data_IF_751783920808
#
_entry.id   IF_751783920808
#
_cell.length_a   1.000
_cell.length_b   1.000
_cell.length_c   1.000
_cell.angle_alpha   90.00
_cell.angle_beta   90.00
_cell.angle_gamma   90.00
#
_symmetry.space_group_name_H-M   'P 1'
#
loop_
_entity.id
_entity.type
_entity.pdbx_description
1 polymer ?
#
# COMPACT_ATOMS: atom_id res chain seq x y z
N UNK A 1 22.01 -31.25 6.64
CA UNK A 1 21.00 -30.56 5.99
C UNK A 1 22.38 -29.72 4.73
N UNK A 2 21.73 -29.70 3.45
CA UNK A 2 22.71 -29.44 2.90
C UNK A 2 23.07 -27.63 2.64
N UNK A 3 23.99 -27.26 2.53
CA UNK A 3 23.69 -25.41 2.21
C UNK A 3 22.93 -24.90 1.70
N UNK A 4 22.42 -25.56 0.39
CA UNK A 4 21.15 -25.35 -0.46
C UNK A 4 19.92 -24.81 0.29
N UNK A 5 19.81 -25.77 0.89
CA UNK A 5 18.46 -25.85 1.79
C UNK A 5 18.28 -24.93 2.72
N UNK A 6 19.32 -24.70 3.34
CA UNK A 6 19.69 -23.64 4.53
C UNK A 6 19.39 -22.22 3.97
N UNK A 7 20.16 -21.92 2.72
CA UNK A 7 20.04 -21.12 1.82
C UNK A 7 18.72 -20.24 1.37
N UNK A 8 18.10 -21.78 1.19
CA UNK A 8 16.23 -21.56 0.66
C UNK A 8 15.28 -21.18 1.72
N UNK A 9 15.67 -21.82 2.66
CA UNK A 9 15.19 -21.49 3.92
C UNK A 9 15.33 -19.77 4.56
N UNK A 10 16.32 -19.82 4.58
CA UNK A 10 16.53 -18.13 4.60
C UNK A 10 16.26 -17.42 3.85
N UNK A 11 16.25 -17.93 2.46
CA UNK A 11 15.08 -16.85 1.64
C UNK A 11 13.60 -16.73 1.92
N UNK A 12 13.15 -17.56 2.17
CA UNK A 12 11.73 -18.18 2.46
C UNK A 12 11.37 -17.46 4.01
N UNK A 13 12.14 -17.39 4.69
CA UNK A 13 12.25 -16.22 6.04
C UNK A 13 12.23 -14.99 5.27
N UNK A 14 13.06 -14.76 4.48
CA UNK A 14 13.35 -13.02 4.28
C UNK A 14 11.91 -12.67 3.67
N UNK A 15 11.09 -13.75 2.83
CA UNK A 15 10.04 -13.14 2.01
C UNK A 15 9.41 -13.38 2.74
N UNK A 16 9.02 -13.95 3.62
CA UNK A 16 8.00 -14.28 4.83
C UNK A 16 7.86 -12.53 5.89
N UNK A 17 9.14 -12.40 5.69
CA UNK A 17 8.97 -11.18 7.03
C UNK A 17 9.08 -10.04 6.00
N UNK A 18 9.88 -9.50 4.85
CA UNK A 18 9.55 -8.36 3.98
C UNK A 18 8.70 -8.61 2.76
N UNK A 19 8.12 -9.28 2.02
CA UNK A 19 7.58 -9.57 1.18
C UNK A 19 6.00 -10.27 1.52
N UNK A 20 5.56 -10.60 2.74
CA UNK A 20 4.77 -10.71 2.68
C UNK A 20 3.02 -10.27 2.40
N UNK A 21 2.64 -10.82 1.49
CA UNK A 21 1.06 -10.04 1.02
C UNK A 21 0.16 -9.73 1.61
N UNK A 22 0.18 -10.36 2.85
CA UNK A 22 -0.86 -10.31 4.22
C UNK A 22 -0.71 -8.75 4.66
N UNK A 23 0.41 -8.35 4.84
CA UNK A 23 0.92 -7.68 5.42
C UNK A 23 0.52 -6.17 4.87
N UNK A 24 0.29 -6.14 3.54
CA UNK A 24 -0.25 -5.05 2.77
C UNK A 24 -1.64 -4.23 3.35
N UNK A 25 -1.39 -3.24 3.39
CA UNK A 25 -2.77 -2.42 3.68
C UNK A 25 -3.16 -1.46 2.21
N UNK A 26 -4.23 -1.83 2.07
CA UNK A 26 -4.60 -0.72 1.01
C UNK A 26 -5.60 0.15 1.26
N UNK A 27 -5.63 1.59 1.37
CA UNK A 27 -5.86 2.76 1.34
C UNK A 27 -6.42 3.38 0.39
N UNK A 28 -8.11 3.27 0.47
CA UNK A 28 -9.05 3.82 -0.96
C UNK A 28 -9.53 5.20 -0.71
N UNK A 29 -9.28 6.13 -1.45
CA UNK A 29 -9.82 7.35 -1.42
C UNK A 29 -11.31 7.36 -1.90
N UNK A 30 -12.18 8.24 -1.56
CA UNK A 30 -13.27 8.03 -2.18
C UNK A 30 -13.78 8.32 -3.36
N UNK A 31 -14.60 7.51 -4.15
CA UNK A 31 -15.00 7.71 -5.35
C UNK A 31 -14.99 8.99 -5.96
N UNK A 32 -14.26 9.58 -7.06
CA UNK A 32 -14.51 10.98 -7.07
C UNK A 32 -14.90 10.71 -9.05
N UNK A 33 -15.75 12.01 -9.31
CA UNK A 33 -16.27 11.64 -10.62
C UNK A 33 -15.37 12.99 -11.60
N UNK A 34 -15.93 12.76 -12.62
CA UNK A 34 -14.70 13.70 -13.63
C UNK A 34 -14.66 15.09 -13.64
N UNK A 35 -15.41 15.67 -13.01
CA UNK A 35 -15.66 16.69 -12.59
C UNK A 35 -15.09 17.67 -11.20
N UNK A 36 -14.58 16.23 -10.35
CA UNK A 36 -14.00 16.77 -9.09
C UNK A 36 -12.27 17.08 -9.07
N UNK A 37 -12.75 18.36 -8.01
CA UNK A 37 -11.40 18.84 -7.89
C UNK A 37 -9.93 18.72 -7.66
N UNK A 38 -8.89 18.23 -8.15
CA UNK A 38 -7.99 17.82 -8.03
C UNK A 38 -7.59 18.02 -6.48
N UNK A 39 -7.38 19.46 -5.74
CA UNK A 39 -7.05 19.96 -4.60
C UNK A 39 -8.07 18.73 -3.62
N UNK A 40 -9.04 18.12 -3.84
CA UNK A 40 -9.55 17.87 -3.07
C UNK A 40 -9.31 16.09 -3.04
N UNK A 41 -8.72 15.45 -3.79
CA UNK A 41 -8.18 14.12 -4.69
C UNK A 41 -6.62 14.37 -3.40
N UNK A 42 -6.01 15.37 -3.89
CA UNK A 42 -4.30 15.55 -2.97
C UNK A 42 -4.65 15.65 -1.53
N UNK A 43 -5.64 16.01 -0.74
CA UNK A 43 -6.17 16.51 0.45
C UNK A 43 -6.23 15.22 0.68
N UNK A 44 -7.19 14.00 0.04
CA UNK A 44 -7.67 13.01 0.71
C UNK A 44 -6.25 12.03 1.06
N UNK A 45 -5.63 11.77 -0.47
CA UNK A 45 -4.35 11.51 -0.21
C UNK A 45 -3.27 11.54 0.78
N UNK A 46 -3.06 12.88 0.83
CA UNK A 46 -2.52 13.67 2.20
C UNK A 46 -2.79 13.49 3.40
N UNK A 47 -3.94 13.05 4.01
CA UNK A 47 -4.24 12.66 4.98
C UNK A 47 -4.18 11.54 5.07
N UNK A 48 -4.62 10.62 4.40
CA UNK A 48 -4.15 8.72 4.56
C UNK A 48 -2.69 8.15 4.60
N UNK A 49 -1.93 9.21 4.28
CA UNK A 49 -0.53 8.98 4.24
C UNK A 49 -0.05 9.32 5.37
N UNK A 50 -0.59 10.34 5.80
CA UNK A 50 -0.08 11.10 7.47
C UNK A 50 -0.57 9.91 8.12
N UNK A 51 -1.87 9.47 8.41
CA UNK A 51 -2.12 8.66 9.29
C UNK A 51 -2.02 7.09 9.19
N UNK A 52 -1.11 6.79 8.00
CA UNK A 52 -0.70 5.52 8.08
C UNK A 52 0.87 5.77 8.58
N UNK A 53 1.36 7.04 7.96
CA UNK A 53 2.74 7.23 8.28
C UNK A 53 2.74 7.53 10.01
N UNK A 54 1.78 7.36 10.83
CA UNK A 54 1.92 8.15 12.12
C UNK A 54 1.64 6.52 13.34
N UNK A 55 1.24 5.69 12.10
CA UNK A 55 1.51 3.95 12.70
C UNK A 55 2.37 3.49 12.62
N UNK A 56 3.64 3.97 11.55
CA UNK A 56 4.45 3.43 11.85
C UNK A 56 4.23 2.60 10.16
N UNK A 57 3.52 2.67 8.90
CA UNK A 57 3.50 2.68 7.80
C UNK A 57 4.27 3.23 6.75
N UNK A 58 4.28 2.60 6.05
CA UNK A 58 5.28 3.78 4.74
C UNK A 58 4.27 2.97 3.30
N UNK A 59 4.55 4.27 2.41
CA UNK A 59 3.89 4.12 1.33
C UNK A 59 4.75 3.21 0.86
N UNK A 60 4.46 2.11 0.07
CA UNK A 60 5.03 0.67 -0.44
C UNK A 60 5.65 1.19 -1.90
N UNK A 61 4.53 1.37 -2.46
CA UNK A 61 4.37 1.38 -4.59
C UNK A 61 3.70 2.42 -5.05
N UNK A 62 3.72 2.89 -6.20
CA UNK A 62 3.11 3.85 -6.88
C UNK A 62 1.35 3.59 -6.46
N UNK A 63 0.97 5.04 -6.51
CA UNK A 63 -0.83 5.35 -6.29
C UNK A 63 -1.28 4.50 -7.97
N UNK A 64 -2.09 3.90 -7.47
CA UNK A 64 -2.63 3.16 -8.62
C UNK A 64 -4.15 3.91 -8.37
N UNK A 65 -4.99 4.13 -9.69
CA UNK A 65 -6.10 4.67 -10.24
C UNK A 65 -6.96 3.58 -10.47
N UNK A 66 -7.98 3.30 -10.01
CA UNK A 66 -8.81 2.25 -10.45
C UNK A 66 -10.14 3.32 -10.68
N UNK A 67 -10.55 2.70 -11.89
CA UNK A 67 -11.51 3.58 -13.07
C UNK A 67 -12.89 2.57 -12.66
N UNK A 68 -14.31 3.77 -12.99
CA UNK A 68 -15.36 2.99 -13.17
C UNK A 68 -16.19 3.77 -14.05
N UNK A 69 -15.76 3.14 -15.59
CA UNK A 69 -16.16 3.33 -16.65
C UNK A 69 -17.36 4.12 -16.91
N UNK A 70 -18.53 2.79 -16.47
CA UNK A 70 -19.75 3.16 -16.39
C UNK A 70 -20.27 4.73 -15.64
N UNK A 71 -19.58 4.44 -14.59
CA UNK A 71 -19.98 6.00 -13.80
C UNK A 71 -19.31 6.66 -14.13
N UNK A 72 -18.12 7.24 -14.94
CA UNK A 72 -17.09 8.15 -14.90
C UNK A 72 -16.85 8.49 -13.67
N UNK A 73 -15.94 7.73 -12.57
CA UNK A 73 -15.37 7.49 -11.79
C UNK A 73 -14.09 7.11 -11.44
N UNK A 74 -13.38 7.58 -10.77
CA UNK A 74 -12.34 7.22 -10.63
C UNK A 74 -11.69 7.59 -8.82
N UNK A 75 -10.60 6.82 -8.40
CA UNK A 75 -10.26 7.01 -7.01
C UNK A 75 -8.84 6.38 -7.34
N UNK A 76 -8.25 6.85 -6.00
CA UNK A 76 -6.89 6.33 -5.74
C UNK A 76 -6.76 5.60 -4.54
N UNK A 77 -5.64 4.29 -5.28
CA UNK A 77 -5.58 3.31 -4.30
C UNK A 77 -3.87 3.24 -3.28
N UNK A 78 -4.32 3.78 -2.47
CA UNK A 78 -2.39 4.08 -1.88
C UNK A 78 -1.97 2.41 -1.45
N UNK A 79 -1.26 2.02 -1.47
CA UNK A 79 -0.99 0.42 -0.97
C UNK A 79 0.02 0.72 0.57
N UNK A 80 0.39 0.28 1.28
CA UNK A 80 1.11 0.53 2.76
C UNK A 80 1.52 -0.62 3.19
N UNK A 81 3.03 -0.54 3.59
CA UNK A 81 3.09 -1.94 4.32
C UNK A 81 4.23 -1.40 5.65
N UNK A 82 3.56 -1.85 6.92
CA UNK A 82 4.43 -2.22 7.73
C UNK A 82 5.96 -1.61 7.82
N UNK A 83 6.36 -0.63 8.61
CA UNK A 83 7.99 -0.70 8.93
C UNK A 83 8.35 -1.73 9.74
N UNK A 84 9.83 -1.37 9.82
CA UNK A 84 10.28 -2.74 10.04
C UNK A 84 10.33 -2.33 11.95
N UNK A 85 9.84 -1.05 11.89
CA UNK A 85 9.56 -1.19 13.81
C UNK A 85 7.92 -1.61 14.30
N UNK A 86 7.18 -1.38 13.53
CA UNK A 86 6.19 -2.44 13.81
C UNK A 86 6.26 -3.78 13.00
N UNK A 87 7.10 -4.33 12.26
CA UNK A 87 6.88 -5.53 11.97
C UNK A 87 7.02 -6.74 12.78
N UNK A 88 7.37 -6.64 14.17
CA UNK A 88 7.63 -7.46 15.36
C UNK A 88 6.28 -7.91 15.44
#
# INVERSE_FOLDING_TARGET
MSIFSSIQNYQDELVRRFCNPKRLLFAETQWYGEDSDIELIKEDCRKRILFFEGRGFYLFQEPQIDHRPHLKKMRVRLTFKPSESNAA
#
